data_IF_588451426401
#
_entry.id   IF_588451426401
#
_cell.length_a   1.000
_cell.length_b   1.000
_cell.length_c   1.000
_cell.angle_alpha   90.00
_cell.angle_beta   90.00
_cell.angle_gamma   90.00
#
_symmetry.space_group_name_H-M   'P 1'
#
loop_
_entity.id
_entity.type
_entity.pdbx_description
1 polymer ?
#
# COMPACT_ATOMS: atom_id res chain seq x y z
N UNK A 1 -4.37 -29.33 13.10
CA UNK A 1 -4.88 -27.96 13.84
C UNK A 1 -6.06 -27.91 12.41
N UNK A 2 -7.44 -27.92 13.09
CA UNK A 2 -8.49 -27.84 12.34
C UNK A 2 -8.63 -26.38 11.60
N UNK A 3 -8.85 -27.17 10.02
CA UNK A 3 -8.70 -25.82 9.29
C UNK A 3 -10.21 -24.92 9.54
N UNK A 4 -9.91 -23.70 9.81
CA UNK A 4 -11.34 -23.02 10.00
C UNK A 4 -12.23 -22.53 8.58
N UNK A 5 -12.79 -23.71 8.72
CA UNK A 5 -13.59 -23.70 7.29
C UNK A 5 -14.64 -22.13 6.90
N UNK A 6 -14.67 -21.62 8.33
CA UNK A 6 -14.94 -19.97 7.91
C UNK A 6 -14.45 -18.89 7.62
N UNK A 7 -13.21 -19.10 8.23
CA UNK A 7 -12.21 -18.20 8.02
C UNK A 7 -12.15 -18.26 6.36
N UNK A 8 -11.87 -19.31 6.04
CA UNK A 8 -11.72 -19.48 4.28
C UNK A 8 -12.76 -19.13 3.35
N UNK A 9 -13.89 -19.64 3.93
CA UNK A 9 -15.03 -19.57 3.07
C UNK A 9 -15.04 -18.06 2.96
N UNK A 10 -14.77 -17.06 4.14
CA UNK A 10 -14.90 -15.52 4.47
C UNK A 10 -13.64 -15.09 3.19
N UNK A 11 -12.14 -15.32 2.77
CA UNK A 11 -11.30 -14.83 2.60
C UNK A 11 -11.73 -15.29 0.88
N UNK A 12 -12.31 -16.34 0.72
CA UNK A 12 -12.82 -16.78 -0.66
C UNK A 12 -14.09 -15.64 -1.59
N UNK A 13 -14.66 -15.62 -0.24
CA UNK A 13 -15.65 -14.81 -0.62
C UNK A 13 -15.77 -13.57 -0.85
N UNK A 14 -14.50 -13.08 -0.23
CA UNK A 14 -14.04 -11.65 -0.21
C UNK A 14 -13.41 -11.58 -1.60
N UNK A 15 -12.33 -12.45 -1.87
CA UNK A 15 -11.78 -12.33 -3.06
C UNK A 15 -12.56 -12.33 -4.07
N UNK A 16 -13.81 -13.05 -4.63
CA UNK A 16 -14.50 -13.12 -5.69
C UNK A 16 -15.45 -11.70 -5.59
N UNK A 17 -15.84 -11.30 -4.15
CA UNK A 17 -16.41 -9.80 -4.16
C UNK A 17 -15.27 -8.56 -5.00
N UNK A 18 -14.18 -9.40 -4.45
CA UNK A 18 -12.96 -8.23 -5.10
C UNK A 18 -12.91 -8.16 -6.74
N UNK A 19 -12.65 -9.54 -7.20
CA UNK A 19 -12.33 -9.79 -8.34
C UNK A 19 -13.88 -9.28 -9.56
N UNK A 20 -14.75 -9.33 -8.57
CA UNK A 20 -16.32 -9.24 -9.20
C UNK A 20 -16.56 -7.54 -9.75
N UNK A 21 -15.83 -6.56 -8.19
CA UNK A 21 -16.11 -5.01 -8.62
C UNK A 21 -14.91 -4.56 -9.62
N UNK A 22 -14.23 -5.47 -9.83
CA UNK A 22 -12.70 -5.30 -10.80
C UNK A 22 -13.29 -5.21 -12.46
N UNK A 23 -14.30 -6.39 -12.55
CA UNK A 23 -14.24 -7.21 -13.62
C UNK A 23 -15.80 -6.32 -14.00
N UNK A 24 -16.95 -5.70 -13.25
CA UNK A 24 -17.48 -4.35 -13.20
C UNK A 24 -17.00 -2.93 -13.92
N UNK A 25 -15.79 -3.00 -13.20
CA UNK A 25 -14.83 -1.68 -13.59
C UNK A 25 -14.07 -1.75 -14.87
N UNK A 26 -14.05 -3.13 -15.45
CA UNK A 26 -13.14 -3.61 -16.14
C UNK A 26 -12.60 -2.36 -17.38
N UNK A 27 -13.66 -1.32 -17.76
CA UNK A 27 -13.85 -0.44 -19.10
C UNK A 27 -12.75 0.58 -18.96
N UNK A 28 -12.88 0.72 -17.16
CA UNK A 28 -12.09 2.04 -16.52
C UNK A 28 -10.86 1.73 -16.24
N UNK A 29 -10.73 0.29 -16.22
CA UNK A 29 -9.15 -0.11 -15.86
C UNK A 29 -7.94 -0.34 -16.49
N UNK A 30 -7.23 0.13 -16.19
CA UNK A 30 -6.21 -0.32 -17.23
C UNK A 30 -4.91 -1.51 -16.94
N UNK A 31 -5.54 -2.52 -17.18
CA UNK A 31 -4.40 -3.84 -17.17
C UNK A 31 -3.26 -3.86 -17.94
N UNK A 32 -2.24 -3.44 -17.28
CA UNK A 32 -0.91 -3.86 -17.92
C UNK A 32 -0.44 -5.26 -17.45
N UNK A 33 -0.25 -6.62 -18.18
CA UNK A 33 0.16 -8.02 -17.57
C UNK A 33 -0.38 -8.24 -16.39
N UNK A 34 -0.14 -8.43 -15.08
CA UNK A 34 -0.48 -8.70 -14.08
C UNK A 34 -0.96 -7.96 -13.24
N UNK A 35 -0.31 -6.77 -13.20
CA UNK A 35 -0.95 -5.10 -12.72
C UNK A 35 -2.31 -4.64 -13.32
N UNK A 36 -2.53 -3.82 -12.36
CA UNK A 36 -3.98 -3.81 -12.37
C UNK A 36 -4.11 -2.30 -11.82
N UNK A 37 -4.27 -1.37 -12.87
CA UNK A 37 -4.49 0.28 -12.17
C UNK A 37 -5.41 0.56 -11.90
N UNK A 38 -6.10 1.19 -11.59
CA UNK A 38 -7.48 2.29 -11.33
C UNK A 38 -6.76 3.52 -11.22
N UNK A 39 -7.93 4.57 -12.12
CA UNK A 39 -7.31 5.78 -11.76
C UNK A 39 -8.34 6.61 -11.67
N UNK A 40 -8.27 7.54 -11.26
CA UNK A 40 -9.33 8.74 -11.05
C UNK A 40 -9.25 10.12 -10.63
N UNK A 41 -9.21 10.80 -11.78
CA UNK A 41 -9.00 12.73 -11.92
C UNK A 41 -10.18 13.09 -10.49
N UNK A 42 -11.31 12.34 -10.13
CA UNK A 42 -11.76 12.85 -8.91
C UNK A 42 -10.97 12.91 -8.03
N UNK A 43 -10.24 12.01 -7.34
CA UNK A 43 -9.24 12.04 -6.09
C UNK A 43 -7.72 13.28 -6.38
N UNK A 44 -7.60 12.83 -7.70
CA UNK A 44 -6.61 14.13 -7.78
C UNK A 44 -7.19 15.54 -7.21
N UNK A 45 -8.40 15.94 -7.88
CA UNK A 45 -9.12 17.38 -7.76
C UNK A 45 -9.33 17.38 -6.19
N UNK A 46 -9.47 16.32 -5.77
CA UNK A 46 -9.90 16.26 -4.16
C UNK A 46 -8.47 16.70 -3.09
N UNK A 47 -7.66 16.25 -3.69
CA UNK A 47 -6.09 15.96 -3.13
C UNK A 47 -5.69 17.50 -3.20
N UNK A 48 -5.51 18.34 -4.68
CA UNK A 48 -5.85 19.58 -5.28
C UNK A 48 -6.42 20.33 -3.84
N UNK A 49 -7.78 20.27 -3.86
CA UNK A 49 -9.00 20.94 -2.96
C UNK A 49 -8.04 21.23 -1.63
N UNK A 50 -8.06 19.88 -1.14
CA UNK A 50 -7.18 19.87 0.62
C UNK A 50 -5.80 20.63 0.47
N UNK A 51 -5.39 20.58 0.07
CA UNK A 51 -4.02 21.13 -0.26
C UNK A 51 -3.91 22.69 0.00
N UNK A 52 -5.48 23.32 -1.42
CA UNK A 52 -5.38 24.56 -1.56
C UNK A 52 -6.30 24.71 -0.06
N UNK A 53 -6.45 24.22 0.51
CA UNK A 53 -7.38 24.49 1.94
C UNK A 53 -6.63 24.46 3.14
N UNK A 54 -5.79 23.96 3.38
CA UNK A 54 -4.43 23.68 4.18
C UNK A 54 -3.16 24.30 3.79
N UNK A 55 -2.60 25.05 3.27
CA UNK A 55 -1.53 25.45 2.81
C UNK A 55 -0.51 25.44 3.62
N UNK A 56 -1.02 26.08 4.82
CA UNK A 56 0.43 26.20 5.59
C UNK A 56 0.66 24.53 5.97
N UNK A 57 -0.59 23.79 6.50
CA UNK A 57 -0.30 22.28 6.94
C UNK A 57 0.83 21.47 6.03
N UNK A 58 0.62 21.68 4.96
CA UNK A 58 1.42 20.82 3.84
C UNK A 58 2.75 21.44 3.71
N UNK A 59 3.00 22.63 4.15
CA UNK A 59 4.11 23.09 3.53
C UNK A 59 4.96 22.88 5.07
N UNK A 60 4.53 22.54 6.00
CA UNK A 60 5.00 22.29 7.71
C UNK A 60 5.36 20.84 7.31
N UNK A 61 4.50 19.67 6.94
CA UNK A 61 4.46 18.19 6.38
C UNK A 61 6.11 18.30 5.64
N UNK A 62 5.82 18.78 4.04
CA UNK A 62 6.84 18.82 3.29
C UNK A 62 8.22 19.20 2.98
N UNK A 63 8.58 20.07 4.82
CA UNK A 63 9.48 20.81 5.22
C UNK A 63 10.02 19.18 6.09
N UNK A 64 8.68 19.09 7.06
CA UNK A 64 9.50 17.64 7.98
C UNK A 64 9.93 16.48 6.94
N UNK A 65 8.92 15.89 5.84
CA UNK A 65 9.35 14.78 4.95
C UNK A 65 10.71 15.28 4.14
N UNK A 66 11.17 16.18 3.98
CA UNK A 66 11.97 16.66 2.96
C UNK A 66 13.64 16.24 4.20
N UNK A 67 13.69 16.91 5.23
CA UNK A 67 14.46 16.09 6.47
C UNK A 67 14.09 14.79 6.62
N UNK A 68 13.12 14.35 7.31
CA UNK A 68 13.13 13.14 7.85
C UNK A 68 13.65 11.95 6.56
N UNK A 69 12.93 11.75 5.28
CA UNK A 69 13.12 10.73 4.44
C UNK A 69 14.73 10.59 4.34
N UNK A 70 15.94 11.11 3.83
CA UNK A 70 16.99 10.55 4.13
C UNK A 70 17.72 9.82 5.45
N UNK A 71 16.91 11.03 6.59
CA UNK A 71 17.46 10.12 7.69
C UNK A 71 16.84 8.76 7.78
N UNK A 72 15.72 8.28 7.95
CA UNK A 72 15.27 7.30 7.39
C UNK A 72 15.42 6.34 6.44
N UNK A 73 15.66 6.85 5.23
CA UNK A 73 16.95 6.00 3.73
C UNK A 73 17.89 5.42 4.94
N UNK A 74 18.78 6.17 5.18
CA UNK A 74 20.31 6.02 5.70
C UNK A 74 20.00 4.97 6.99
N UNK A 75 18.82 5.34 7.23
CA UNK A 75 18.81 4.52 8.94
C UNK A 75 18.24 2.52 8.09
N UNK A 76 17.20 2.92 7.24
CA UNK A 76 16.66 1.49 6.60
C UNK A 76 17.99 1.10 6.13
N UNK A 77 18.61 1.85 5.31
CA UNK A 77 19.61 0.97 4.37
C UNK A 77 20.93 0.70 5.45
N UNK A 78 21.36 0.84 6.70
CA UNK A 78 21.79 0.53 7.75
C UNK A 78 21.28 -0.81 7.94
N UNK A 79 20.28 -0.70 8.54
CA UNK A 79 19.27 -1.86 8.74
C UNK A 79 19.66 -3.04 7.90
N UNK A 80 19.74 -2.79 6.63
CA UNK A 80 19.61 -3.72 5.27
C UNK A 80 20.75 -4.52 5.52
N UNK A 81 21.92 -3.56 5.46
CA UNK A 81 23.35 -3.97 5.51
C UNK A 81 23.46 -4.85 6.43
N UNK A 82 23.28 -4.30 7.82
CA UNK A 82 24.13 -5.12 8.97
C UNK A 82 22.78 -6.41 8.85
N UNK A 83 21.99 -6.60 8.18
CA UNK A 83 21.40 -7.59 7.87
C UNK A 83 21.94 -8.58 7.24
N UNK A 84 22.55 -8.01 6.36
CA UNK A 84 23.49 -8.96 5.00
C UNK A 84 24.44 -9.38 5.75
N UNK A 85 25.50 -8.46 6.44
CA UNK A 85 26.67 -9.06 7.52
C UNK A 85 26.02 -9.68 7.93
N UNK A 86 25.39 -9.82 8.95
CA UNK A 86 25.13 -10.57 9.67
C UNK A 86 24.52 -11.85 9.76
N UNK A 87 24.07 -12.14 8.71
CA UNK A 87 22.96 -13.38 8.30
C UNK A 87 21.86 -13.79 8.90
N UNK A 88 21.46 -12.42 9.94
CA UNK A 88 19.79 -12.30 10.97
C UNK A 88 19.32 -11.38 9.96
N UNK A 89 18.17 -12.42 9.50
CA UNK A 89 16.92 -11.10 9.30
C UNK A 89 16.44 -10.13 9.96
N UNK A 90 16.52 -9.09 10.38
CA UNK A 90 16.55 -7.63 10.85
C UNK A 90 15.03 -7.59 10.15
N UNK A 91 14.82 -7.42 8.68
CA UNK A 91 13.68 -7.21 8.12
C UNK A 91 12.84 -8.85 7.15
N UNK A 92 12.36 -9.16 7.93
CA UNK A 92 10.94 -10.10 7.66
C UNK A 92 9.69 -9.92 6.51
N UNK A 93 9.60 -10.90 5.40
CA UNK A 93 8.56 -10.62 4.38
C UNK A 93 6.83 -10.99 5.58
N UNK A 94 6.12 -9.84 5.37
CA UNK A 94 4.39 -9.73 6.45
C UNK A 94 3.58 -10.33 5.34
N UNK A 95 3.29 -11.63 5.09
CA UNK A 95 2.56 -12.45 4.15
C UNK A 95 1.24 -12.89 5.19
N UNK A 96 -0.19 -12.70 4.36
CA UNK A 96 -1.23 -12.96 5.26
C UNK A 96 -1.24 -14.59 5.09
N UNK A 97 -1.96 -14.82 6.26
CA UNK A 97 -2.41 -16.52 6.91
C UNK A 97 -3.71 -16.75 7.04
N UNK A 98 -4.18 -18.06 6.84
CA UNK A 98 -5.36 -18.60 7.22
C UNK A 98 -4.84 -19.73 8.44
N UNK A 99 -5.92 -19.83 8.97
CA UNK A 99 -5.83 -21.50 10.06
C UNK A 99 -4.65 -21.47 10.54
N UNK A 100 -4.24 -20.64 11.01
CA UNK A 100 -2.75 -20.74 11.64
C UNK A 100 -1.63 -21.31 10.81
N UNK A 101 -1.64 -21.14 9.76
CA UNK A 101 -0.40 -21.15 8.84
C UNK A 101 0.73 -20.46 9.11
N UNK A 102 1.66 -21.37 8.60
CA UNK A 102 3.25 -20.60 9.03
C UNK A 102 3.92 -20.88 7.96
N UNK A 103 4.69 -19.62 7.39
CA UNK A 103 4.87 -19.80 6.69
C UNK A 103 6.61 -20.15 6.44
N UNK A 104 7.20 -20.78 6.01
CA UNK A 104 8.60 -21.10 6.17
C UNK A 104 10.00 -20.19 6.06
N UNK A 105 10.70 -20.00 6.94
CA UNK A 105 11.63 -18.67 6.81
C UNK A 105 11.37 -18.26 7.34
N UNK A 106 12.20 -16.84 6.89
CA UNK A 106 11.76 -15.30 8.01
C UNK A 106 10.62 -14.81 7.59
N UNK A 107 9.54 -15.00 7.73
CA UNK A 107 8.35 -14.53 7.20
C UNK A 107 7.32 -14.45 8.08
N UNK A 108 6.55 -13.51 8.58
CA UNK A 108 6.01 -13.40 9.80
C UNK A 108 4.55 -13.42 8.89
N UNK A 109 3.70 -14.65 9.69
CA UNK A 109 2.50 -15.26 8.87
C UNK A 109 0.97 -13.87 9.94
N UNK A 110 0.58 -13.42 9.12
CA UNK A 110 -0.27 -12.14 9.93
C UNK A 110 -1.72 -12.56 9.46
N UNK A 111 -2.77 -12.65 10.09
CA UNK A 111 -4.35 -13.49 9.97
C UNK A 111 -4.82 -12.87 8.83
N UNK A 112 -5.13 -13.06 7.94
CA UNK A 112 -5.72 -12.35 6.07
C UNK A 112 -6.18 -11.09 6.62
N UNK A 113 -7.40 -11.23 7.83
CA UNK A 113 -7.92 -9.94 8.20
C UNK A 113 -7.61 -8.71 8.18
N UNK A 114 -6.77 -8.96 9.48
CA UNK A 114 -5.82 -7.82 10.18
C UNK A 114 -4.60 -7.54 9.06
N UNK A 115 -4.04 -7.99 8.02
CA UNK A 115 -2.86 -8.52 6.97
C UNK A 115 -4.02 -6.95 5.81
N UNK A 116 -4.78 -7.53 5.38
CA UNK A 116 -5.48 -6.77 4.47
C UNK A 116 -5.80 -5.47 4.88
N UNK A 117 -6.31 -5.13 6.18
CA UNK A 117 -6.65 -3.94 6.98
C UNK A 117 -4.99 -3.30 6.90
N UNK A 118 -4.10 -3.72 7.48
CA UNK A 118 -2.83 -3.11 7.88
C UNK A 118 -2.04 -2.32 6.37
N UNK A 119 -2.44 -3.73 5.32
CA UNK A 119 -1.82 -3.02 3.61
C UNK A 119 -2.96 -2.32 3.57
N UNK A 120 -3.90 -1.85 3.51
CA UNK A 120 -4.51 -0.88 3.32
C UNK A 120 -4.08 0.15 3.82
N UNK A 121 -3.94 0.54 5.55
CA UNK A 121 -3.47 1.86 5.96
C UNK A 121 -2.41 2.22 5.04
N UNK A 122 -1.32 1.44 5.12
CA UNK A 122 -0.20 1.65 4.93
C UNK A 122 -0.54 2.37 3.39
N UNK A 123 -0.28 1.59 2.53
CA UNK A 123 -0.65 1.99 1.21
C UNK A 123 -1.18 3.41 0.85
N UNK A 124 -2.29 3.36 1.62
CA UNK A 124 -3.97 4.39 1.45
C UNK A 124 -2.85 5.76 1.65
N UNK A 125 -2.02 5.90 3.29
CA UNK A 125 -1.63 6.77 4.04
C UNK A 125 0.02 7.15 3.09
N UNK A 126 0.62 5.95 2.86
CA UNK A 126 1.81 6.57 1.74
C UNK A 126 1.46 7.21 0.97
N UNK A 127 1.23 6.55 -0.23
CA UNK A 127 0.48 6.99 -1.09
C UNK A 127 0.12 8.64 -1.76
N UNK A 128 -0.83 8.23 -0.29
CA UNK A 128 -1.81 10.05 -0.27
C UNK A 128 -0.59 10.88 -0.23
N UNK A 129 0.22 10.45 0.85
CA UNK A 129 1.30 11.63 1.38
C UNK A 129 2.28 12.09 0.33
N UNK A 130 2.50 10.71 -0.73
CA UNK A 130 3.60 11.29 -1.81
C UNK A 130 3.05 12.36 -2.56
N UNK A 131 1.21 12.03 -2.95
CA UNK A 131 0.41 13.01 -3.82
C UNK A 131 0.09 14.34 -3.28
N UNK A 132 -0.23 14.05 -1.94
CA UNK A 132 -0.18 15.54 -1.20
C UNK A 132 1.25 16.24 -1.18
N UNK A 133 2.14 15.75 -0.63
CA UNK A 133 3.13 17.00 -0.52
C UNK A 133 3.42 17.29 -2.12
N UNK A 134 3.60 16.43 -3.28
CA UNK A 134 3.27 16.83 -4.69
C UNK A 134 3.01 17.82 -4.92
N UNK A 135 1.76 18.14 -4.50
CA UNK A 135 0.34 18.95 -5.10
C UNK A 135 0.81 19.96 -4.27
N UNK A 136 1.35 19.81 -3.05
CA UNK A 136 1.84 21.18 -1.76
C UNK A 136 2.69 22.19 -2.50
N UNK A 137 3.99 21.11 -3.46
CA UNK A 137 4.92 21.67 -4.18
C UNK A 137 4.59 21.89 -5.69
N UNK A 138 3.48 21.97 -5.73
CA UNK A 138 3.15 22.74 -7.41
C UNK A 138 3.69 21.64 -8.61
N UNK A 139 4.21 20.56 -8.21
CA UNK A 139 4.33 19.12 -9.03
C UNK A 139 2.56 18.41 -9.56
N UNK A 140 2.61 18.44 -10.62
CA UNK A 140 1.64 17.83 -11.75
C UNK A 140 2.05 15.94 -11.06
N UNK A 141 0.79 15.75 -10.54
CA UNK A 141 0.06 14.44 -9.84
C UNK A 141 -0.67 14.21 -11.40
N UNK A 142 -0.37 13.65 -12.26
CA UNK A 142 -0.63 12.85 -13.70
C UNK A 142 -1.91 11.87 -13.24
N UNK A 143 -1.71 11.27 -12.41
CA UNK A 143 -2.37 10.31 -11.91
C UNK A 143 -2.65 9.51 -10.66
N UNK A 144 -3.44 10.02 -9.65
CA UNK A 144 -3.60 9.45 -8.39
C UNK A 144 -4.74 8.00 -8.44
N UNK A 145 -4.17 6.99 -7.59
CA UNK A 145 -5.13 6.05 -7.87
C UNK A 145 -4.77 4.80 -7.14
N UNK A 146 -5.31 3.45 -7.19
CA UNK A 146 -5.01 2.31 -6.30
C UNK A 146 -4.17 1.05 -7.28
N UNK A 147 -3.46 0.75 -6.40
CA UNK A 147 -2.46 -0.81 -7.88
C UNK A 147 -2.76 -2.15 -7.11
N UNK A 148 -3.57 -2.96 -8.21
CA UNK A 148 -3.78 -4.25 -7.51
C UNK A 148 -2.62 -5.08 -8.32
N UNK A 149 -2.38 -6.14 -7.76
CA UNK A 149 -1.76 -7.50 -7.85
C UNK A 149 -2.71 -8.56 -8.35
N UNK A 150 -2.73 -8.95 -9.36
CA UNK A 150 -4.29 -9.43 -9.69
C UNK A 150 -5.74 -9.14 -9.54
N UNK A 151 -5.62 -9.34 -7.43
CA UNK A 151 -7.49 -8.81 -7.50
C UNK A 151 -6.43 -8.04 -6.01
N UNK A 152 -5.26 -8.18 -5.05
CA UNK A 152 -5.30 -8.07 -4.37
C UNK A 152 -4.88 -6.19 -3.89
N UNK A 153 -4.91 -5.50 -3.51
CA UNK A 153 -4.79 -3.73 -3.62
C UNK A 153 -3.06 -3.97 -2.67
N UNK A 154 -2.00 -4.36 -3.96
CA UNK A 154 -0.97 -4.06 -3.15
C UNK A 154 -0.33 -2.69 -3.23
N UNK A 155 -1.04 -1.71 -3.38
CA UNK A 155 -0.17 -0.14 -3.65
C UNK A 155 -1.57 0.81 -3.96
N UNK A 156 -1.07 1.77 -4.37
CA UNK A 156 -1.72 3.04 -4.86
C UNK A 156 -0.60 3.94 -5.29
N UNK A 157 -0.62 4.62 -6.15
CA UNK A 157 0.08 5.70 -6.73
C UNK A 157 0.22 6.62 -7.30
N UNK A 158 0.57 7.88 -7.62
CA UNK A 158 0.88 9.24 -7.47
C UNK A 158 1.72 9.45 -9.11
#
# INVERSE_FOLDING_TARGET
MPINLMEILSVAVFLVLLGARLYLKRKEVKVKKVIIFEYSEKYRQKINELVNTHPKVFKVLSLMSLISAPILTIIGVYYLLNSLIFFKPTVALVLPSVSNFRYPGPVISVPFWIWIIAIFIIVFSHESMHALIAASEGVRTRKYGLLYFLILPIGAFV
#
